data_IF_055078547662
#
_entry.id   IF_055078547662
#
_cell.length_a   1.000
_cell.length_b   1.000
_cell.length_c   1.000
_cell.angle_alpha   90.00
_cell.angle_beta   90.00
_cell.angle_gamma   90.00
#
_symmetry.space_group_name_H-M   'P 1'
#
loop_
_entity.id
_entity.type
_entity.pdbx_description
1 polymer ?
#
# COMPACT_ATOMS: atom_id res chain seq x y z
N UNK A 1 9.99 69.62 5.04
CA UNK A 1 8.60 69.99 4.58
C UNK A 1 8.28 68.15 3.40
N UNK A 2 7.55 67.76 3.49
CA UNK A 2 7.17 66.32 2.33
C UNK A 2 6.88 66.91 1.50
N UNK A 3 7.27 66.41 0.08
CA UNK A 3 6.80 66.61 -1.33
C UNK A 3 6.11 65.07 -1.78
N UNK A 4 5.08 65.14 -1.89
CA UNK A 4 4.24 64.11 -2.26
C UNK A 4 3.90 64.62 -4.01
N UNK A 5 4.91 63.42 -4.51
CA UNK A 5 4.19 63.53 -5.94
C UNK A 5 3.38 62.37 -6.45
N UNK A 6 1.92 62.12 -6.45
CA UNK A 6 1.54 61.14 -7.00
C UNK A 6 1.47 60.69 -8.08
N UNK A 7 2.10 59.70 -8.43
CA UNK A 7 2.28 58.82 -9.40
C UNK A 7 0.75 57.81 -9.41
N UNK A 8 0.03 58.37 -10.69
CA UNK A 8 -1.15 57.25 -10.55
C UNK A 8 -0.64 56.21 -11.53
N UNK A 9 -0.23 54.79 -10.83
CA UNK A 9 0.34 53.45 -11.87
C UNK A 9 -1.23 52.98 -12.26
N UNK A 10 -1.51 52.75 -13.69
CA UNK A 10 -2.99 52.69 -14.28
C UNK A 10 -2.39 50.81 -14.10
N UNK A 11 -2.89 49.84 -13.18
CA UNK A 11 -2.70 48.64 -13.45
C UNK A 11 -3.75 47.94 -14.42
N UNK A 12 -3.53 47.66 -15.58
CA UNK A 12 -4.67 46.31 -16.41
C UNK A 12 -3.97 45.47 -16.49
N UNK A 13 -5.13 45.04 -15.23
CA UNK A 13 -4.81 43.36 -15.00
C UNK A 13 -5.74 42.77 -16.13
N UNK A 14 -4.34 41.89 -16.66
CA UNK A 14 -5.00 40.89 -17.83
C UNK A 14 -5.58 39.43 -17.30
N UNK A 15 -6.52 39.08 -17.17
CA UNK A 15 -6.98 38.03 -16.66
C UNK A 15 -7.45 37.25 -17.80
N UNK A 16 -6.55 36.19 -17.88
CA UNK A 16 -5.91 35.21 -18.87
C UNK A 16 -6.63 33.71 -18.36
N UNK A 17 -8.23 33.71 -18.36
CA UNK A 17 -8.82 32.80 -18.13
C UNK A 17 -8.44 31.44 -19.08
N UNK A 18 -7.53 30.88 -17.90
CA UNK A 18 -7.37 29.20 -18.34
C UNK A 18 -8.26 28.47 -17.77
N UNK A 19 -9.25 27.88 -18.73
CA UNK A 19 -10.31 27.23 -18.97
C UNK A 19 -8.80 25.65 -19.22
N UNK A 20 -8.62 25.12 -18.31
CA UNK A 20 -8.13 23.65 -18.34
C UNK A 20 -9.44 22.75 -17.92
N UNK A 21 -9.43 22.19 -19.52
CA UNK A 21 -10.24 21.30 -19.68
C UNK A 21 -9.59 19.92 -19.76
N UNK A 22 -10.07 19.72 -17.86
CA UNK A 22 -9.41 18.36 -17.34
C UNK A 22 -10.37 17.15 -18.26
N UNK A 23 -9.57 16.66 -19.23
CA UNK A 23 -9.88 15.50 -19.90
C UNK A 23 -9.94 14.62 -18.53
N UNK A 24 -10.98 13.72 -18.56
CA UNK A 24 -11.07 13.27 -17.42
C UNK A 24 -9.98 11.82 -17.14
N UNK A 25 -9.01 12.04 -16.52
CA UNK A 25 -8.20 10.63 -15.71
C UNK A 25 -9.38 9.90 -14.84
N UNK A 26 -9.82 8.90 -15.65
CA UNK A 26 -10.38 7.91 -14.33
C UNK A 26 -9.44 8.00 -13.24
N UNK A 27 -9.63 8.04 -12.77
CA UNK A 27 -8.61 7.66 -11.33
C UNK A 27 -8.75 5.79 -10.95
N UNK A 28 -8.03 4.87 -11.75
CA UNK A 28 -8.60 3.77 -11.79
C UNK A 28 -7.32 3.38 -10.71
N UNK A 29 -6.36 4.21 -10.05
CA UNK A 29 -5.48 3.87 -8.86
C UNK A 29 -6.61 3.64 -7.53
N UNK A 30 -6.82 3.02 -6.80
CA UNK A 30 -7.42 2.49 -5.31
C UNK A 30 -6.97 1.78 -4.78
N UNK A 31 -7.10 2.28 -3.09
CA UNK A 31 -6.51 1.81 -1.84
C UNK A 31 -8.07 0.87 -1.96
N UNK A 32 -8.06 -0.02 -0.92
CA UNK A 32 -9.32 -0.57 0.08
C UNK A 32 -9.97 0.57 0.29
N UNK A 33 -11.40 0.57 1.15
CA UNK A 33 -11.96 1.34 1.99
C UNK A 33 -11.46 1.15 3.36
N UNK A 34 -10.67 0.33 3.74
CA UNK A 34 -10.36 -0.41 5.07
C UNK A 34 -9.33 -0.75 4.72
N UNK A 35 -8.12 -1.38 5.84
CA UNK A 35 -7.35 -2.24 6.11
C UNK A 35 -7.61 -3.14 7.09
N UNK A 36 -7.19 -4.49 6.62
CA UNK A 36 -7.33 -5.72 7.72
C UNK A 36 -6.73 -5.68 8.79
N UNK A 37 -6.97 -6.20 9.96
CA UNK A 37 -6.28 -6.60 11.43
C UNK A 37 -6.93 -8.05 11.75
N UNK A 38 -6.14 -8.47 12.55
CA UNK A 38 -6.53 -10.14 13.00
C UNK A 38 -6.29 -9.74 14.13
N UNK A 39 -7.30 -10.10 15.34
CA UNK A 39 -7.62 -10.21 16.93
C UNK A 39 -6.37 -11.46 17.26
N UNK A 40 -5.78 -11.01 18.20
CA UNK A 40 -4.98 -12.63 19.05
C UNK A 40 -5.54 -13.99 19.24
N UNK A 41 -6.98 -13.38 19.69
CA UNK A 41 -7.45 -14.74 20.04
C UNK A 41 -8.26 -14.91 18.59
N UNK A 42 -8.32 -14.40 17.59
CA UNK A 42 -9.04 -15.23 16.43
C UNK A 42 -8.17 -16.38 16.11
N UNK A 43 -8.98 -17.49 15.64
CA UNK A 43 -8.53 -19.04 15.11
C UNK A 43 -7.36 -19.24 15.97
N UNK A 44 -7.17 -18.99 17.62
CA UNK A 44 -6.23 -19.42 18.80
C UNK A 44 -6.50 -20.73 18.87
N UNK A 45 -5.84 -21.79 18.61
CA UNK A 45 -5.85 -23.36 18.50
C UNK A 45 -5.80 -23.81 17.24
N UNK A 46 -6.23 -23.37 16.36
CA UNK A 46 -6.19 -23.78 14.72
C UNK A 46 -4.60 -23.39 13.94
N UNK A 47 -4.03 -24.13 13.51
CA UNK A 47 -2.72 -23.29 12.00
C UNK A 47 -3.06 -23.80 10.75
N UNK A 48 -3.14 -22.47 10.02
CA UNK A 48 -3.95 -22.71 8.74
C UNK A 48 -2.39 -22.48 8.38
N UNK A 49 -2.45 -22.96 7.15
CA UNK A 49 -0.78 -22.35 6.61
C UNK A 49 -1.24 -23.35 4.92
N UNK A 50 -1.68 -22.57 3.92
CA UNK A 50 -1.93 -22.72 2.56
C UNK A 50 -0.43 -22.93 1.72
N UNK A 51 -0.08 -24.14 1.92
CA UNK A 51 1.33 -24.25 1.46
C UNK A 51 1.18 -24.42 -0.25
N UNK A 52 0.24 -25.44 -0.73
CA UNK A 52 -0.65 -25.16 -2.28
C UNK A 52 -0.74 -23.59 -2.43
N UNK A 53 -1.28 -22.68 -2.38
CA UNK A 53 -1.09 -21.21 -2.92
C UNK A 53 0.26 -20.87 -2.85
N UNK A 54 0.79 -20.75 -1.37
CA UNK A 54 2.24 -20.35 -1.51
C UNK A 54 2.97 -20.90 -2.85
N UNK A 55 2.85 -22.38 -2.63
CA UNK A 55 4.00 -22.88 -3.92
C UNK A 55 3.74 -22.34 -4.86
N UNK A 56 2.24 -21.77 -5.37
CA UNK A 56 2.17 -21.77 -6.64
C UNK A 56 2.63 -20.08 -6.81
N UNK A 57 2.44 -19.40 -5.83
CA UNK A 57 2.39 -17.95 -5.83
C UNK A 57 4.15 -17.70 -5.72
N UNK A 58 4.61 -18.64 -5.02
CA UNK A 58 6.28 -18.29 -5.69
C UNK A 58 6.77 -19.01 -6.81
N UNK A 59 6.17 -19.12 -7.46
CA UNK A 59 6.37 -19.78 -9.42
C UNK A 59 6.48 -18.61 -10.39
N UNK A 60 5.36 -17.46 -9.87
CA UNK A 60 4.89 -16.71 -10.61
C UNK A 60 6.07 -15.53 -10.55
N UNK A 61 7.51 -15.39 -11.51
CA UNK A 61 8.51 -13.86 -10.97
C UNK A 61 8.10 -12.68 -11.60
N UNK A 62 7.49 -11.60 -10.15
CA UNK A 62 7.45 -10.24 -9.97
C UNK A 62 8.44 -9.61 -10.89
N UNK A 63 8.41 -8.69 -12.17
CA UNK A 63 9.13 -8.21 -12.47
C UNK A 63 9.89 -6.97 -11.81
N UNK A 64 11.16 -7.34 -12.00
CA UNK A 64 12.24 -6.44 -11.63
C UNK A 64 11.68 -4.88 -10.84
N UNK A 65 11.03 -4.47 -11.67
CA UNK A 65 10.47 -3.10 -11.26
C UNK A 65 10.02 -3.25 -10.41
N UNK A 66 8.57 -3.90 -10.13
CA UNK A 66 7.87 -4.74 -9.22
C UNK A 66 9.08 -5.07 -7.81
N UNK A 67 9.62 -6.01 -7.73
CA UNK A 67 10.54 -5.79 -6.52
C UNK A 67 11.22 -4.80 -6.08
N UNK A 68 12.11 -4.07 -7.33
CA UNK A 68 12.44 -2.57 -6.50
C UNK A 68 11.04 -1.74 -5.78
N UNK A 69 10.46 -1.84 -6.65
CA UNK A 69 8.97 -0.97 -5.55
C UNK A 69 8.61 -1.35 -4.42
N UNK A 70 8.84 -2.85 -4.02
CA UNK A 70 8.35 -3.70 -2.94
C UNK A 70 9.27 -2.89 -1.88
N UNK A 71 11.03 -3.13 -2.20
CA UNK A 71 11.80 -2.21 -1.33
C UNK A 71 11.85 -1.29 -0.81
N UNK A 72 11.54 -0.24 -2.29
CA UNK A 72 11.45 0.96 -1.70
C UNK A 72 10.10 1.90 -0.70
N UNK A 73 9.21 1.14 -1.36
CA UNK A 73 8.17 1.54 0.01
C UNK A 73 8.82 0.77 1.20
N UNK A 74 9.18 -0.14 1.42
CA UNK A 74 9.52 -0.62 2.75
C UNK A 74 10.56 0.51 3.27
N UNK A 75 11.56 0.79 2.50
CA UNK A 75 12.17 1.79 3.06
C UNK A 75 11.36 2.97 3.48
N UNK A 76 10.67 3.63 2.96
CA UNK A 76 9.70 5.34 2.70
C UNK A 76 9.14 4.75 4.19
N UNK A 77 8.57 3.57 4.28
CA UNK A 77 7.75 3.49 5.94
C UNK A 77 8.14 3.33 6.79
N UNK A 78 9.44 2.85 6.80
CA UNK A 78 10.35 2.44 8.18
C UNK A 78 11.24 4.13 8.17
N UNK A 79 11.69 5.05 7.21
CA UNK A 79 11.91 6.38 7.64
C UNK A 79 11.05 7.49 8.71
N UNK A 80 9.48 7.14 7.86
CA UNK A 80 8.72 7.59 8.29
C UNK A 80 8.19 7.07 10.00
N UNK A 81 8.17 5.61 10.34
CA UNK A 81 8.22 4.71 11.64
C UNK A 81 9.65 5.42 12.28
N UNK A 82 11.00 5.33 11.76
CA UNK A 82 11.41 6.23 12.77
C UNK A 82 11.64 7.49 12.94
N UNK A 83 11.41 8.13 12.18
CA UNK A 83 10.83 9.89 12.64
C UNK A 83 10.11 9.95 13.32
N UNK A 84 8.90 9.37 13.60
CA UNK A 84 7.93 8.94 14.56
C UNK A 84 8.58 8.59 16.16
N UNK A 85 9.69 7.87 16.26
CA UNK A 85 10.48 7.36 17.32
C UNK A 85 9.67 5.92 17.54
N UNK A 86 9.10 5.03 16.28
CA UNK A 86 8.60 3.85 16.04
C UNK A 86 10.23 2.94 15.62
N UNK A 87 10.36 2.13 16.46
CA UNK A 87 10.88 0.36 16.00
C UNK A 87 10.99 0.68 14.21
N UNK A 88 11.73 0.58 13.51
CA UNK A 88 11.77 -0.02 11.93
C UNK A 88 11.35 -1.70 12.05
N UNK A 89 10.14 -2.09 11.20
CA UNK A 89 9.74 -3.11 10.66
C UNK A 89 10.97 -4.19 10.41
N UNK A 90 11.04 -5.09 10.01
CA UNK A 90 11.69 -6.34 9.76
C UNK A 90 10.82 -6.94 8.70
N UNK A 91 12.09 -7.20 7.25
CA UNK A 91 11.44 -7.77 6.40
C UNK A 91 11.76 -9.37 6.84
N UNK A 92 10.48 -10.03 6.73
CA UNK A 92 10.10 -11.24 6.39
C UNK A 92 9.67 -11.52 5.15
N UNK A 93 10.34 -13.34 4.97
CA UNK A 93 10.63 -13.92 3.73
C UNK A 93 8.57 -14.56 3.77
N UNK A 94 8.48 -14.75 5.18
CA UNK A 94 7.22 -15.87 5.45
C UNK A 94 6.10 -14.78 4.96
N UNK A 95 6.27 -13.84 5.75
CA UNK A 95 4.66 -12.52 4.87
C UNK A 95 5.32 -12.43 3.36
N UNK A 96 6.36 -12.26 3.23
CA UNK A 96 6.71 -12.11 1.90
C UNK A 96 6.00 -13.14 0.62
N UNK A 97 5.90 -14.47 1.29
CA UNK A 97 5.22 -15.35 0.32
C UNK A 97 3.51 -15.21 0.53
N UNK A 98 3.18 -15.14 1.95
CA UNK A 98 1.40 -14.42 2.23
C UNK A 98 1.76 -13.22 1.23
N UNK A 99 2.38 -12.02 1.37
CA UNK A 99 2.23 -11.29 0.83
C UNK A 99 1.75 -11.50 -0.70
N UNK A 100 2.37 -12.43 -1.55
CA UNK A 100 2.76 -12.61 -3.02
C UNK A 100 0.97 -13.44 -3.74
N UNK A 101 0.91 -14.29 -2.55
CA UNK A 101 -0.65 -14.96 -2.45
C UNK A 101 -1.43 -14.09 -2.67
N UNK A 102 -2.10 -12.86 -1.60
CA UNK A 102 -2.76 -12.29 -1.13
C UNK A 102 -2.46 -11.17 -2.93
N UNK A 103 -1.54 -10.54 -3.34
CA UNK A 103 -1.52 -9.99 -4.16
C UNK A 103 -1.87 -10.70 -5.55
N UNK A 104 -1.82 -11.85 -5.91
CA UNK A 104 -2.52 -12.38 -6.71
C UNK A 104 -3.78 -12.71 -6.34
N UNK A 105 -4.46 -12.99 -5.56
CA UNK A 105 -5.99 -13.28 -4.95
C UNK A 105 -6.69 -11.92 -5.25
N UNK A 106 -5.96 -10.55 -5.40
CA UNK A 106 -6.84 -9.42 -5.06
C UNK A 106 -7.19 -8.70 -6.75
N UNK A 107 -6.54 -9.50 -7.66
CA UNK A 107 -6.61 -9.33 -9.35
C UNK A 107 -7.68 -9.94 -9.84
N UNK A 108 -8.40 -10.94 -8.69
CA UNK A 108 -9.60 -11.85 -9.02
C UNK A 108 -10.73 -10.98 -8.28
N UNK A 109 -10.39 -11.08 -7.22
CA UNK A 109 -11.68 -10.09 -6.22
C UNK A 109 -10.69 -9.16 -5.02
N UNK A 110 -10.35 -8.04 -5.69
CA UNK A 110 -10.06 -6.71 -4.34
C UNK A 110 -10.65 -6.81 -3.28
N UNK A 111 -10.01 -7.72 -2.08
CA UNK A 111 -10.68 -7.97 -0.69
C UNK A 111 -9.95 -8.37 0.04
N UNK A 112 -9.84 -8.03 1.41
CA UNK A 112 -9.44 -9.19 2.09
C UNK A 112 -9.71 -10.46 2.43
N UNK A 113 -11.00 -10.82 2.14
CA UNK A 113 -11.80 -11.68 1.76
C UNK A 113 -11.31 -12.90 1.18
N UNK A 114 -10.59 -13.80 1.55
CA UNK A 114 -9.64 -14.59 -0.34
C UNK A 114 -10.73 -14.96 -0.54
N UNK A 115 -10.24 -15.38 -2.22
CA UNK A 115 -11.09 -16.31 -2.76
C UNK A 115 -12.61 -16.92 -2.40
N UNK A 116 -11.49 -18.10 -1.78
CA UNK A 116 -11.97 -18.94 -1.13
C UNK A 116 -13.11 -19.21 0.14
N UNK A 117 -13.48 -17.96 -0.14
CA UNK A 117 -14.10 -17.11 1.27
C UNK A 117 -13.77 -17.18 2.62
N UNK A 118 -12.32 -17.39 3.18
CA UNK A 118 -11.50 -17.33 4.16
C UNK A 118 -10.72 -16.15 4.22
N UNK A 119 -10.63 -15.89 5.87
CA UNK A 119 -9.82 -14.65 6.05
C UNK A 119 -8.27 -14.74 5.34
N UNK A 120 -8.02 -13.20 5.06
CA UNK A 120 -6.88 -12.83 4.60
C UNK A 120 -5.62 -13.73 5.18
N UNK A 121 -5.49 -13.96 6.57
CA UNK A 121 -4.55 -14.95 7.29
C UNK A 121 -4.61 -15.88 7.44
N UNK A 122 -5.20 -16.93 6.80
CA UNK A 122 -5.25 -18.04 6.03
C UNK A 122 -4.63 -18.74 5.39
N UNK A 123 -3.76 -17.36 4.45
CA UNK A 123 -2.49 -18.08 3.98
C UNK A 123 -1.35 -18.46 4.49
N UNK A 124 -1.07 -17.81 5.72
CA UNK A 124 -0.19 -18.38 7.01
C UNK A 124 -0.44 -17.82 8.32
N UNK A 125 -1.34 -18.21 8.85
CA UNK A 125 -1.88 -17.93 10.58
C UNK A 125 -0.68 -18.08 11.32
N UNK A 126 0.38 -18.32 11.07
CA UNK A 126 1.80 -18.25 11.88
C UNK A 126 2.20 -17.39 12.17
N UNK A 127 1.75 -16.20 11.07
CA UNK A 127 2.71 -14.53 10.77
C UNK A 127 1.81 -13.62 10.22
N UNK A 128 0.63 -14.03 9.91
CA UNK A 128 0.12 -12.79 9.52
C UNK A 128 -1.08 -12.17 10.46
N UNK A 129 -1.03 -10.84 10.96
CA UNK A 129 -1.75 -10.26 11.64
C UNK A 129 -2.61 -8.88 11.34
N UNK A 130 -1.75 -8.66 9.65
CA UNK A 130 -2.39 -7.19 9.64
C UNK A 130 -2.25 -7.26 8.05
N UNK A 131 -3.24 -6.24 7.09
CA UNK A 131 -2.93 -6.79 5.28
C UNK A 131 -3.47 -5.17 5.16
N UNK A 132 -2.54 -4.53 4.54
CA UNK A 132 -2.45 -3.29 3.71
C UNK A 132 -2.93 -3.64 2.08
N UNK A 133 -4.09 -3.48 0.95
CA UNK A 133 -3.83 -3.82 -0.43
C UNK A 133 -4.39 -2.61 -0.78
N UNK A 134 -3.83 -2.50 -1.90
CA UNK A 134 -3.98 -1.30 -2.97
C UNK A 134 -3.67 -1.94 -4.23
N UNK A 135 -4.23 -1.16 -5.33
CA UNK A 135 -3.67 -1.48 -7.29
C UNK A 135 -3.93 -0.43 -8.27
N UNK A 136 -3.44 -0.20 -8.99
CA UNK A 136 -2.77 0.37 -9.95
C UNK A 136 -2.22 1.65 -9.49
N UNK A 137 -1.50 1.16 -8.69
CA UNK A 137 -0.17 2.26 -8.48
C UNK A 137 1.37 1.63 -8.92
N UNK A 138 2.00 2.38 -9.60
CA UNK A 138 3.07 1.90 -10.32
C UNK A 138 4.19 2.39 -9.90
N UNK A 139 4.35 2.61 -8.76
CA UNK A 139 5.46 3.53 -7.95
C UNK A 139 5.37 3.80 -6.40
N UNK A 140 6.41 3.49 -5.49
CA UNK A 140 6.43 2.76 -4.41
C UNK A 140 6.09 4.29 -3.19
N UNK A 141 6.16 5.59 -4.10
CA UNK A 141 5.38 6.66 -3.70
C UNK A 141 4.40 6.51 -3.51
N UNK A 142 3.77 6.59 -5.07
CA UNK A 142 2.71 7.00 -4.90
C UNK A 142 1.36 5.74 -4.16
N UNK A 143 2.04 4.33 -3.77
CA UNK A 143 1.49 3.85 -3.35
C UNK A 143 1.25 3.94 -1.63
N UNK A 144 3.04 4.44 -1.22
CA UNK A 144 2.84 5.13 -0.12
C UNK A 144 2.18 6.25 0.37
N UNK A 145 1.91 6.91 -0.35
CA UNK A 145 1.14 8.17 -0.07
C UNK A 145 0.08 8.23 0.01
N UNK A 146 -0.85 6.78 -0.94
CA UNK A 146 -2.34 6.44 -0.51
C UNK A 146 -2.37 5.84 0.54
N UNK A 147 -1.51 4.69 0.72
CA UNK A 147 -1.65 4.05 2.31
C UNK A 147 -1.24 5.15 3.54
N UNK A 148 -0.66 5.93 3.38
CA UNK A 148 -0.22 7.09 4.82
C UNK A 148 -1.08 8.08 4.78
N UNK A 149 -2.24 8.36 3.45
CA UNK A 149 -3.37 9.20 3.61
C UNK A 149 -4.86 8.45 3.83
N UNK A 150 -4.74 6.97 4.06
CA UNK A 150 -5.78 6.39 4.90
C UNK A 150 -5.45 6.30 6.06
N UNK A 151 -6.68 6.38 7.36
CA UNK A 151 -6.43 6.56 8.56
C UNK A 151 -6.03 4.56 9.03
N UNK A 152 -6.66 3.97 8.24
CA UNK A 152 -6.71 2.56 8.65
C UNK A 152 -5.55 2.04 8.19
N UNK A 153 -4.64 2.19 7.29
CA UNK A 153 -3.65 1.66 6.07
C UNK A 153 -2.77 2.01 7.25
N UNK A 154 -2.50 3.78 7.19
CA UNK A 154 -1.54 4.22 8.17
C UNK A 154 -1.38 3.67 9.52
N UNK A 155 -2.55 3.40 9.75
CA UNK A 155 -2.77 2.55 11.35
C UNK A 155 -2.25 1.32 11.58
N UNK A 156 -1.78 0.43 10.69
CA UNK A 156 -1.31 -1.03 10.50
C UNK A 156 0.06 -0.87 9.99
N UNK A 157 0.41 0.48 9.48
CA UNK A 157 1.76 1.24 9.05
C UNK A 157 2.88 1.35 10.22
N UNK A 158 1.83 2.02 10.99
CA UNK A 158 2.19 3.02 12.40
C UNK A 158 2.28 2.27 13.34
N UNK A 159 1.35 0.87 13.57
CA UNK A 159 1.58 -0.23 14.94
C UNK A 159 2.81 -0.52 15.60
N UNK A 160 3.30 0.40 16.95
CA UNK A 160 4.42 -0.22 17.61
C UNK A 160 4.12 -1.62 17.80
N UNK A 161 3.27 -2.18 18.07
CA UNK A 161 3.43 -3.65 18.22
C UNK A 161 3.70 -4.67 17.10
N UNK A 162 4.07 -4.00 16.03
CA UNK A 162 4.16 -5.07 14.74
C UNK A 162 5.82 -4.65 14.85
N UNK A 163 6.24 -6.00 14.41
CA UNK A 163 7.76 -6.17 15.00
C UNK A 163 8.38 -6.55 12.94
N UNK A 164 7.25 -6.90 12.21
CA UNK A 164 7.60 -7.94 10.43
C UNK A 164 6.47 -7.49 9.73
N UNK A 165 7.45 -7.17 8.20
CA UNK A 165 6.67 -6.90 7.02
C UNK A 165 6.83 -7.94 5.84
N UNK A 166 5.71 -7.82 5.02
CA UNK A 166 6.42 -8.45 4.00
C UNK A 166 5.22 -7.81 2.86
N UNK A 167 5.76 -7.55 1.52
CA UNK A 167 5.58 -7.29 0.64
C UNK A 167 5.42 -7.03 -1.28
N UNK A 168 4.51 -7.73 -1.42
CA UNK A 168 4.16 -8.01 -2.86
C UNK A 168 3.72 -7.35 -4.02
N UNK A 169 4.05 -7.60 -4.95
CA UNK A 169 3.35 -7.01 -6.06
C UNK A 169 3.08 -7.97 -6.93
N UNK A 170 1.52 -8.58 -7.69
CA UNK A 170 1.12 -8.98 -8.63
C UNK A 170 1.04 -8.20 -9.77
N UNK A 171 1.92 -8.86 -11.02
CA UNK A 171 1.62 -8.02 -12.21
C UNK A 171 1.12 -8.61 -12.87
N UNK A 172 -0.01 -8.11 -13.77
CA UNK A 172 -0.65 -8.87 -14.62
C UNK A 172 -0.60 -8.44 -16.30
N UNK A 173 -1.13 -9.08 -17.07
CA UNK A 173 -0.38 -9.23 -18.57
C UNK A 173 -0.85 -7.90 -19.22
N UNK A 174 -1.65 -7.53 -18.51
CA UNK A 174 -2.03 -5.77 -19.14
C UNK A 174 -0.84 -4.82 -18.34
N UNK A 175 0.41 -5.29 -17.77
CA UNK A 175 1.20 -4.07 -16.95
C UNK A 175 0.85 -3.82 -15.47
N UNK A 176 -0.94 -3.82 -15.58
CA UNK A 176 -1.20 -3.56 -14.08
C UNK A 176 -0.50 -4.25 -12.47
N UNK A 177 -0.39 -3.25 -11.79
CA UNK A 177 0.03 -3.89 -10.34
C UNK A 177 -0.52 -4.12 -9.34
N UNK A 178 -0.91 -4.89 -7.94
CA UNK A 178 -1.42 -5.04 -6.82
C UNK A 178 -0.22 -5.70 -6.10
N UNK A 179 -0.95 -5.14 -5.24
CA UNK A 179 -0.09 -4.49 -3.91
C UNK A 179 -0.79 -5.60 -2.84
N UNK A 180 -0.21 -6.42 -1.57
CA UNK A 180 -0.39 -6.67 -0.90
C UNK A 180 0.98 -6.58 0.23
N UNK A 181 0.55 -5.85 1.59
CA UNK A 181 1.28 -5.79 2.95
C UNK A 181 1.03 -5.96 3.85
N UNK A 182 1.43 -7.16 4.24
CA UNK A 182 1.22 -8.03 5.32
C UNK A 182 2.07 -7.61 6.72
N UNK A 183 1.81 -7.74 7.72
CA UNK A 183 2.12 -7.56 8.94
C UNK A 183 2.13 -8.35 10.07
N UNK A 184 3.43 -8.48 10.84
CA UNK A 184 3.13 -9.68 12.18
C UNK A 184 3.87 -9.03 13.01
N UNK A 185 3.58 -9.52 14.25
CA UNK A 185 4.15 -9.22 16.02
C UNK A 185 5.55 -9.81 16.11
#
# INVERSE_FOLDING_TARGET
>A
MRKLKRVFAVSIAAVMAFTFIACGSVDTQSIDDQAAVRGLDEGVGEIYIDDEAIALAGGAASSQAATDACQAVFNLMNQERVARGLSELVWSTALTNAAQVRASEITTKFSHTRPNNSDFWTVDSTVQYGENLAKLYQSADSVYVAWMNSPTHAANIMDAGYKTVGIAICQTSDGSWYWAQEFGY
#
